data_IF_796654673513
#
_entry.id   IF_796654673513
#
_cell.length_a   1.000
_cell.length_b   1.000
_cell.length_c   1.000
_cell.angle_alpha   90.00
_cell.angle_beta   90.00
_cell.angle_gamma   90.00
#
_symmetry.space_group_name_H-M   'P 1'
#
loop_
_entity.id
_entity.type
_entity.pdbx_description
1 polymer ?
#
# COMPACT_ATOMS: atom_id res chain seq x y z
N UNK A 1 -22.60 22.24 -2.11
CA UNK A 1 -21.86 20.71 -1.71
C UNK A 1 -21.74 19.54 -2.72
N UNK A 2 -21.16 18.88 -2.96
CA UNK A 2 -21.11 17.72 -3.61
C UNK A 2 -22.28 17.31 -3.24
N UNK A 3 -23.11 16.09 -3.69
CA UNK A 3 -24.07 15.03 -3.58
C UNK A 3 -23.48 13.74 -3.22
N UNK A 4 -23.87 13.28 -1.93
CA UNK A 4 -23.06 11.90 -1.90
C UNK A 4 -22.59 10.83 -2.87
N UNK A 5 -23.66 11.18 -3.77
CA UNK A 5 -23.08 9.90 -4.70
C UNK A 5 -22.10 10.54 -5.73
N UNK A 6 -22.05 11.95 -6.23
CA UNK A 6 -20.97 12.26 -6.70
C UNK A 6 -19.60 12.10 -5.44
N UNK A 7 -19.62 12.41 -4.59
CA UNK A 7 -18.10 11.99 -3.26
C UNK A 7 -18.36 10.66 -3.63
N UNK A 8 -19.31 9.63 -3.59
CA UNK A 8 -18.78 8.07 -3.78
C UNK A 8 -18.11 7.57 -4.39
N UNK A 9 -18.42 8.36 -6.25
CA UNK A 9 -17.79 8.10 -7.32
C UNK A 9 -16.23 8.32 -7.40
N UNK A 10 -16.66 9.64 -6.76
CA UNK A 10 -14.88 10.46 -6.78
C UNK A 10 -14.00 9.68 -6.36
N UNK A 11 -14.45 9.14 -4.65
CA UNK A 11 -14.10 8.03 -3.73
C UNK A 11 -13.56 6.95 -4.47
N UNK A 12 -14.46 6.42 -5.19
CA UNK A 12 -14.42 4.67 -5.70
C UNK A 12 -13.08 4.84 -7.27
N UNK A 13 -13.19 5.97 -7.79
CA UNK A 13 -12.28 6.23 -8.57
C UNK A 13 -10.79 6.38 -8.02
N UNK A 14 -10.68 7.30 -7.05
CA UNK A 14 -9.11 7.57 -6.29
C UNK A 14 -9.29 5.99 -5.50
N UNK A 15 -10.08 5.54 -5.18
CA UNK A 15 -9.10 4.46 -4.67
C UNK A 15 -9.00 3.04 -5.75
N UNK A 16 -9.66 3.05 -6.97
CA UNK A 16 -9.58 2.04 -7.98
C UNK A 16 -7.79 2.34 -8.07
N UNK A 17 -7.57 3.94 -8.68
CA UNK A 17 -6.25 4.06 -8.89
C UNK A 17 -5.20 3.56 -8.06
N UNK A 18 -5.23 4.17 -7.08
CA UNK A 18 -4.70 3.77 -5.58
C UNK A 18 -4.52 1.54 -6.09
N UNK A 19 -5.57 0.91 -5.96
CA UNK A 19 -5.43 -0.44 -6.30
C UNK A 19 -4.72 -0.76 -7.28
N UNK A 20 -4.64 -0.24 -8.71
CA UNK A 20 -4.24 -0.30 -9.61
C UNK A 20 -2.76 0.20 -9.88
N UNK A 21 -2.05 1.21 -9.16
CA UNK A 21 -0.73 1.66 -9.41
C UNK A 21 -0.02 1.02 -7.80
N UNK A 22 -0.58 0.63 -6.93
CA UNK A 22 0.11 0.05 -5.53
C UNK A 22 -0.11 -1.12 -6.10
N UNK A 23 -1.10 -1.76 -6.51
CA UNK A 23 -1.02 -3.21 -6.89
C UNK A 23 0.21 -3.74 -7.40
N UNK A 24 0.09 -2.71 -9.05
CA UNK A 24 0.98 -3.07 -9.78
C UNK A 24 2.40 -2.94 -9.05
N UNK A 25 3.19 -1.73 -8.42
CA UNK A 25 4.50 -1.78 -7.75
C UNK A 25 4.56 -2.90 -6.83
N UNK A 26 4.02 -2.85 -5.50
CA UNK A 26 4.20 -3.86 -4.05
C UNK A 26 4.04 -5.55 -5.22
N UNK A 27 2.78 -5.34 -5.93
CA UNK A 27 2.32 -6.79 -6.40
C UNK A 27 3.27 -7.84 -7.78
N UNK A 28 3.46 -6.43 -8.80
CA UNK A 28 4.62 -7.29 -9.62
C UNK A 28 5.80 -6.60 -9.91
N UNK A 29 6.12 -5.33 -9.06
CA UNK A 29 7.24 -4.71 -9.60
C UNK A 29 8.33 -5.37 -8.47
N UNK A 30 7.44 -4.96 -7.37
CA UNK A 30 8.67 -5.31 -5.95
C UNK A 30 9.23 -6.75 -6.07
N UNK A 31 8.51 -7.84 -6.43
CA UNK A 31 8.66 -9.46 -6.38
C UNK A 31 9.76 -9.69 -7.47
N UNK A 32 9.33 -9.02 -8.98
CA UNK A 32 10.11 -8.89 -9.76
C UNK A 32 11.63 -8.77 -9.97
N UNK A 33 11.73 -7.89 -8.78
CA UNK A 33 13.45 -7.37 -8.58
C UNK A 33 13.85 -8.22 -7.45
N UNK A 34 13.95 -8.20 -6.34
CA UNK A 34 14.28 -8.90 -5.19
C UNK A 34 14.25 -10.32 -4.92
N UNK A 35 14.90 -10.69 -4.56
CA UNK A 35 16.49 -12.39 -4.14
C UNK A 35 16.60 -12.40 -2.92
N UNK A 36 15.87 -12.42 -1.91
CA UNK A 36 16.21 -12.72 -0.91
C UNK A 36 17.62 -13.53 -0.48
N UNK A 37 18.63 -12.38 0.25
CA UNK A 37 20.09 -13.43 0.01
C UNK A 37 20.60 -13.20 -0.97
N UNK A 38 20.21 -13.02 -2.26
CA UNK A 38 20.84 -12.62 -3.43
C UNK A 38 21.24 -11.92 -4.32
N UNK A 39 22.19 -10.66 -3.15
CA UNK A 39 22.87 -9.29 -4.32
C UNK A 39 23.18 -9.63 -5.31
N UNK A 40 23.82 -9.90 -6.03
CA UNK A 40 24.28 -10.23 -7.18
C UNK A 40 23.10 -10.84 -7.88
N UNK A 41 21.95 -11.02 -7.73
CA UNK A 41 20.94 -11.62 -8.97
C UNK A 41 19.75 -10.37 -8.64
N UNK A 42 20.08 -10.03 -7.54
CA UNK A 42 19.20 -8.84 -7.25
C UNK A 42 19.22 -7.66 -8.04
N UNK A 43 20.66 -7.20 -8.07
CA UNK A 43 21.55 -6.41 -9.07
C UNK A 43 21.09 -6.77 -10.01
N UNK A 44 21.92 -7.85 -10.64
CA UNK A 44 21.29 -7.67 -12.34
C UNK A 44 19.76 -8.24 -12.57
N UNK A 45 18.92 -8.16 -11.68
CA UNK A 45 17.79 -7.86 -12.33
C UNK A 45 17.10 -6.49 -12.04
N UNK A 46 17.62 -5.74 -10.79
CA UNK A 46 17.49 -4.26 -11.25
C UNK A 46 17.96 -3.98 -12.56
N UNK A 47 19.04 -4.16 -12.96
CA UNK A 47 19.79 -3.67 -14.27
C UNK A 47 19.15 -3.80 -15.40
N UNK A 48 18.41 -5.10 -15.46
CA UNK A 48 17.73 -5.69 -16.24
C UNK A 48 16.79 -4.76 -16.46
N UNK A 49 15.83 -4.12 -15.34
CA UNK A 49 14.55 -3.97 -15.23
C UNK A 49 14.23 -2.38 -14.80
N UNK A 50 15.33 -1.26 -15.19
CA UNK A 50 15.45 -0.18 -15.03
C UNK A 50 14.04 0.76 -15.10
N UNK A 51 13.65 0.66 -16.23
CA UNK A 51 12.77 1.25 -17.03
C UNK A 51 11.24 0.90 -16.01
N UNK A 52 11.11 -0.73 -16.07
CA UNK A 52 10.05 -0.75 -15.35
C UNK A 52 10.24 -0.13 -13.75
N UNK A 53 11.26 -0.22 -13.06
CA UNK A 53 11.88 0.61 -11.61
C UNK A 53 11.16 2.02 -11.96
N UNK A 54 11.10 2.59 -12.65
CA UNK A 54 10.98 3.65 -13.18
C UNK A 54 9.56 4.06 -12.97
N UNK A 55 9.00 3.19 -13.54
CA UNK A 55 7.40 3.02 -13.49
C UNK A 55 7.03 2.73 -12.17
N UNK A 56 7.33 1.53 -11.41
CA UNK A 56 7.24 1.20 -10.11
C UNK A 56 7.06 2.64 -9.06
N UNK A 57 8.28 3.17 -8.92
CA UNK A 57 8.44 4.57 -8.22
C UNK A 57 7.01 5.35 -8.66
N UNK A 58 7.02 5.91 -10.11
CA UNK A 58 5.73 6.99 -10.09
C UNK A 58 4.42 6.03 -9.47
N UNK A 59 4.24 4.64 -10.14
CA UNK A 59 3.59 4.29 -9.46
C UNK A 59 3.10 4.16 -7.86
N UNK A 60 4.13 4.36 -7.08
CA UNK A 60 4.00 4.25 -6.09
C UNK A 60 4.04 5.80 -5.37
N UNK A 61 4.40 6.51 -6.15
CA UNK A 61 4.43 8.23 -5.39
C UNK A 61 2.69 8.20 -6.50
N UNK A 62 1.79 8.12 -6.87
CA UNK A 62 0.80 8.12 -7.56
C UNK A 62 -0.30 7.71 -6.61
N UNK A 63 0.04 6.24 -6.28
CA UNK A 63 -0.91 5.67 -5.02
C UNK A 63 -1.17 6.34 -3.65
N UNK A 64 0.18 7.25 -3.55
CA UNK A 64 0.45 7.90 -2.03
C UNK A 64 -0.93 8.71 -2.65
N UNK A 65 -0.55 9.91 -3.41
CA UNK A 65 -1.31 10.92 -3.33
C UNK A 65 -2.97 10.41 -3.89
N UNK A 66 -3.28 9.62 -4.73
CA UNK A 66 -4.42 9.06 -4.83
C UNK A 66 -5.27 8.42 -3.12
N UNK A 67 -4.39 7.60 -2.49
CA UNK A 67 -5.23 7.16 -1.23
C UNK A 67 -5.11 8.38 0.05
N UNK A 68 -4.47 9.43 -0.40
CA UNK A 68 -5.06 10.92 0.78
C UNK A 68 -6.30 11.62 0.03
N UNK A 69 -5.89 11.05 -1.66
CA UNK A 69 -7.69 11.73 -2.02
C UNK A 69 -8.57 11.18 -1.51
N UNK A 70 -8.37 9.61 -1.50
CA UNK A 70 -9.68 8.72 -1.50
C UNK A 70 -10.12 9.02 0.04
N UNK A 71 -8.90 9.23 1.17
CA UNK A 71 -9.52 9.53 2.61
C UNK A 71 -10.73 10.83 2.50
N UNK A 72 -9.90 11.64 1.83
CA UNK A 72 -10.42 13.34 2.06
C UNK A 72 -11.74 12.94 1.49
N UNK A 73 -12.12 12.44 0.31
CA UNK A 73 -13.17 12.48 0.12
C UNK A 73 -13.67 11.62 0.62
N UNK A 74 -13.53 10.35 1.23
CA UNK A 74 -14.27 9.18 2.19
C UNK A 74 -14.45 10.56 3.31
N UNK A 75 -13.70 11.22 3.98
CA UNK A 75 -13.91 12.25 5.27
C UNK A 75 -15.35 12.76 4.87
N UNK A 76 -15.18 13.51 3.65
CA UNK A 76 -16.21 14.37 3.15
C UNK A 76 -17.86 13.86 3.22
N UNK A 77 -17.88 12.70 2.64
CA UNK A 77 -19.04 11.78 2.97
C UNK A 77 -19.35 11.49 4.00
N UNK A 78 -18.14 10.93 5.10
CA UNK A 78 -18.99 10.40 6.27
C UNK A 78 -18.84 10.97 7.24
N UNK A 79 -18.20 12.21 7.55
CA UNK A 79 -18.09 12.93 8.73
C UNK A 79 -19.28 13.25 9.77
N UNK A 80 -20.30 13.29 8.30
CA UNK A 80 -21.58 13.25 9.25
C UNK A 80 -21.93 12.42 10.26
N UNK A 81 -21.61 10.97 10.11
CA UNK A 81 -21.68 9.73 11.20
C UNK A 81 -21.08 9.75 12.02
N UNK A 82 -19.50 10.37 12.18
CA UNK A 82 -19.02 10.09 13.29
C UNK A 82 -17.39 11.09 13.04
N UNK A 83 -17.36 12.20 12.94
CA UNK A 83 -16.17 13.28 12.72
C UNK A 83 -14.93 12.90 13.37
N UNK A 84 -15.04 12.49 14.74
CA UNK A 84 -13.62 11.61 14.89
C UNK A 84 -13.17 10.01 14.02
N UNK A 85 -13.99 9.17 14.06
CA UNK A 85 -13.83 8.41 13.64
C UNK A 85 -13.27 8.17 12.03
N UNK A 86 -13.96 9.51 11.40
CA UNK A 86 -13.41 9.93 9.93
C UNK A 86 -12.41 10.85 9.66
N UNK A 87 -11.66 11.79 11.20
CA UNK A 87 -10.63 12.10 11.61
C UNK A 87 -9.30 11.27 11.61
N UNK A 88 -9.50 9.72 12.20
CA UNK A 88 -8.84 9.47 12.75
C UNK A 88 -8.34 7.82 11.16
N UNK A 89 -9.22 8.05 10.66
CA UNK A 89 -9.12 7.32 8.73
C UNK A 89 -8.42 8.04 8.05
N UNK A 90 -8.23 9.09 7.95
CA UNK A 90 -7.62 10.13 7.28
C UNK A 90 -6.11 10.50 7.85
N UNK A 91 -5.66 10.19 9.37
CA UNK A 91 -4.73 10.53 9.79
C UNK A 91 -3.85 8.88 9.91
N UNK A 92 -4.22 8.23 9.64
CA UNK A 92 -3.99 6.80 9.24
C UNK A 92 -3.19 6.75 7.63
N UNK A 93 -4.28 7.08 6.81
CA UNK A 93 -3.98 7.60 5.81
C UNK A 93 -2.59 8.31 5.45
N UNK A 94 -2.80 9.47 5.88
CA UNK A 94 -1.58 10.35 5.73
C UNK A 94 -0.33 9.68 6.10
N UNK A 95 -0.04 8.90 7.46
CA UNK A 95 1.34 8.56 8.02
C UNK A 95 1.71 7.27 6.45
N UNK A 96 0.73 6.47 6.22
CA UNK A 96 0.32 5.51 5.64
C UNK A 96 1.83 5.99 3.77
N UNK A 97 0.89 7.07 3.32
CA UNK A 97 1.35 7.49 2.42
C UNK A 97 2.95 7.95 2.49
N UNK A 98 3.19 8.95 4.14
CA UNK A 98 3.96 9.33 4.05
C UNK A 98 5.54 8.12 4.08
N UNK A 99 5.05 7.07 4.51
CA UNK A 99 5.95 5.79 4.65
C UNK A 99 6.29 5.48 3.20
N UNK A 100 5.35 4.89 2.49
CA UNK A 100 5.38 4.49 0.68
C UNK A 100 6.20 5.88 0.12
N UNK A 101 5.70 6.70 0.22
CA UNK A 101 6.61 7.83 -0.41
C UNK A 101 7.90 7.70 -0.16
N UNK A 102 7.98 7.19 1.10
CA UNK A 102 9.92 7.25 1.53
C UNK A 102 10.39 5.78 1.00
N UNK A 103 9.25 4.86 1.29
CA UNK A 103 9.54 3.59 0.66
C UNK A 103 10.54 3.75 -0.97
N UNK A 104 9.14 4.06 -1.76
CA UNK A 104 9.79 4.59 -3.46
C UNK A 104 10.70 5.66 -3.40
N UNK A 105 11.74 6.15 -2.55
CA UNK A 105 12.90 6.77 -2.63
C UNK A 105 14.39 5.34 -2.52
N UNK A 106 13.68 4.76 -1.66
CA UNK A 106 14.51 3.53 -1.38
C UNK A 106 14.79 2.52 -2.41
N UNK A 107 13.25 1.84 -3.27
CA UNK A 107 13.98 1.80 -4.37
C UNK A 107 14.38 2.24 -5.95
N UNK A 108 14.43 3.95 -6.03
CA UNK A 108 14.85 4.70 -6.70
C UNK A 108 16.58 4.56 -7.08
N UNK A 109 17.16 4.08 -5.14
CA UNK A 109 18.11 4.98 -4.66
C UNK A 109 18.84 3.20 -5.29
N UNK A 110 18.10 2.49 -5.10
CA UNK A 110 18.85 0.86 -5.29
C UNK A 110 18.43 0.81 -6.65
N UNK A 111 18.08 1.01 -7.44
CA UNK A 111 18.07 1.32 -8.80
C UNK A 111 19.56 2.62 -9.53
N UNK A 112 19.52 3.57 -8.59
CA UNK A 112 20.89 4.48 -8.93
C UNK A 112 22.40 3.59 -8.02
N UNK A 113 22.18 3.01 -7.60
CA UNK A 113 23.55 2.44 -7.09
C UNK A 113 23.91 1.10 -7.79
N UNK A 114 22.69 0.61 -8.64
CA UNK A 114 22.95 -0.73 -9.62
C UNK A 114 23.60 -0.40 -10.98
N UNK A 115 22.62 0.95 -11.61
CA UNK A 115 23.11 1.30 -12.96
C UNK A 115 24.61 2.58 -13.23
N UNK A 116 24.51 3.21 -11.89
CA UNK A 116 25.47 3.95 -11.96
C UNK A 116 26.91 3.83 -11.39
N UNK A 117 27.46 3.59 -12.12
CA UNK A 117 29.43 2.73 -12.38
C UNK A 117 30.22 3.69 -11.20
N UNK A 118 29.50 5.05 -11.07
CA UNK A 118 30.55 5.70 -9.62
C UNK A 118 29.89 4.77 -8.37
N UNK A 119 29.15 4.07 -8.12
CA UNK A 119 29.03 3.17 -6.80
C UNK A 119 30.20 2.01 -6.81
N UNK A 120 29.71 0.97 -8.10
CA UNK A 120 31.18 0.62 -8.06
C UNK A 120 32.21 0.73 -8.00
N UNK A 121 32.68 1.81 -8.86
CA UNK A 121 34.25 2.54 -8.42
C UNK A 121 34.20 2.71 -6.96
N UNK A 122 33.54 3.14 -6.38
CA UNK A 122 33.29 3.68 -5.18
C UNK A 122 33.90 2.65 -3.90
N UNK A 123 32.96 1.10 -4.00
CA UNK A 123 32.46 0.26 -2.98
C UNK A 123 32.96 -0.87 -2.98
N UNK A 124 33.16 -1.12 -4.90
CA UNK A 124 33.57 -2.24 -5.18
C UNK A 124 32.15 -2.81 -6.19
N UNK A 125 32.28 -3.96 -7.76
CA UNK A 125 31.32 -4.56 -7.46
C UNK A 125 30.37 -5.30 -6.53
N UNK A 126 30.79 -6.10 -6.01
CA UNK A 126 30.31 -6.70 -4.69
C UNK A 126 29.76 -5.66 -3.71
N UNK A 127 30.10 -4.87 -2.94
CA UNK A 127 29.89 -3.79 -2.28
C UNK A 127 28.68 -2.93 -2.45
N UNK A 128 28.68 -2.66 -4.18
CA UNK A 128 27.66 -1.73 -4.74
C UNK A 128 26.27 -2.89 -4.73
N UNK A 129 26.70 -4.35 -5.27
CA UNK A 129 25.25 -4.90 -5.14
C UNK A 129 24.74 -5.38 -4.24
N UNK A 130 25.49 -5.42 -2.90
CA UNK A 130 25.00 -5.66 -0.99
C UNK A 130 24.37 -4.28 -1.07
N UNK A 131 24.66 -3.03 -1.01
CA UNK A 131 23.90 -1.69 -1.19
C UNK A 131 22.30 -1.90 -1.68
N UNK A 132 22.72 -2.53 -2.88
CA UNK A 132 21.44 -2.76 -4.10
C UNK A 132 20.09 -3.21 -3.48
N UNK A 133 20.97 -5.09 -2.50
CA UNK A 133 19.84 -5.59 -1.66
C UNK A 133 19.66 -4.85 -0.29
N UNK A 134 20.42 -4.12 0.23
CA UNK A 134 19.83 -3.76 1.39
C UNK A 134 18.49 -2.48 1.14
N UNK A 135 19.21 -1.85 0.52
CA UNK A 135 18.27 -0.91 -0.27
C UNK A 135 16.82 -1.28 -0.29
N UNK A 136 16.80 -2.36 -1.02
CA UNK A 136 15.77 -2.97 -1.53
C UNK A 136 14.38 -3.65 0.18
N UNK A 137 15.53 -4.16 0.78
CA UNK A 137 15.39 -4.75 1.75
C UNK A 137 14.31 -3.41 3.47
N UNK A 138 15.13 -2.48 3.15
CA UNK A 138 14.62 -1.53 3.77
C UNK A 138 13.50 -0.98 3.36
N UNK A 139 13.08 -0.95 1.61
CA UNK A 139 11.96 -0.73 1.39
C UNK A 139 11.15 -1.53 1.36
N UNK A 140 11.19 -2.98 1.38
CA UNK A 140 10.26 -3.91 2.12
C UNK A 140 10.08 -4.00 3.24
N UNK A 141 10.64 -3.37 4.07
CA UNK A 141 10.58 -3.43 5.70
C UNK A 141 9.31 -2.08 6.05
N UNK A 142 9.94 -1.09 4.71
CA UNK A 142 9.02 0.36 5.03
C UNK A 142 7.84 0.22 4.36
N UNK A 143 7.43 -0.69 3.89
CA UNK A 143 5.88 -1.19 3.31
C UNK A 143 5.14 -1.96 4.24
N UNK A 144 5.88 -2.79 4.77
CA UNK A 144 5.50 -3.80 5.94
C UNK A 144 5.55 -2.66 6.82
N UNK A 145 6.14 -1.35 7.48
CA UNK A 145 5.81 -1.08 8.18
C UNK A 145 4.46 0.15 8.20
N UNK A 146 4.14 0.33 6.84
CA UNK A 146 2.92 1.28 6.23
C UNK A 146 1.88 0.25 6.52
N UNK A 147 2.00 -0.94 5.92
CA UNK A 147 0.40 -1.98 6.56
C UNK A 147 -0.15 -1.69 7.44
N UNK A 148 0.68 -1.43 8.69
CA UNK A 148 -0.41 -1.12 9.94
C UNK A 148 -1.11 -0.28 9.66
N UNK A 149 -1.01 0.96 9.48
CA UNK A 149 -1.69 2.04 9.02
C UNK A 149 -2.52 2.00 7.59
N UNK A 150 -2.27 0.51 6.84
CA UNK A 150 -3.37 0.09 5.69
C UNK A 150 -4.33 -0.79 6.73
N UNK A 151 -3.86 -1.42 7.88
CA UNK A 151 -5.16 -2.01 8.34
C UNK A 151 -5.85 -1.02 9.47
N UNK A 152 -4.90 0.33 10.20
CA UNK A 152 -5.70 0.91 10.99
C UNK A 152 -6.94 2.06 10.44
N UNK A 153 -7.03 2.32 8.96
CA UNK A 153 -7.74 3.41 8.03
C UNK A 153 -9.15 2.23 8.09
N UNK A 154 -8.59 1.18 8.09
CA UNK A 154 -9.74 0.71 7.34
C UNK A 154 -10.96 0.16 8.92
N UNK A 155 -10.55 0.05 10.19
CA UNK A 155 -11.34 -0.11 11.01
C UNK A 155 -12.22 1.22 10.89
N UNK A 156 -12.12 2.47 11.40
CA UNK A 156 -12.40 3.58 10.99
C UNK A 156 -13.75 3.83 9.92
N UNK A 157 -13.11 3.34 8.95
CA UNK A 157 -13.75 3.19 7.51
C UNK A 157 -14.62 2.31 7.86
N UNK A 158 -14.31 1.14 8.35
CA UNK A 158 -15.70 -0.08 8.35
C UNK A 158 -16.54 0.41 9.47
N UNK A 159 -16.00 0.92 10.65
CA UNK A 159 -17.01 1.19 11.58
C UNK A 159 -17.92 2.71 10.89
N UNK A 160 -17.71 3.39 10.35
CA UNK A 160 -18.76 4.47 9.62
C UNK A 160 -19.24 3.87 8.75
N UNK A 161 -19.01 3.11 7.84
CA UNK A 161 -19.85 2.38 7.09
C UNK A 161 -20.67 1.57 7.34
N UNK A 162 -20.34 1.04 8.78
CA UNK A 162 -21.58 0.14 9.38
C UNK A 162 -22.58 1.25 9.80
N UNK A 163 -22.60 1.99 10.47
CA UNK A 163 -23.65 3.02 10.96
C UNK A 163 -23.88 3.86 10.33
N UNK A 164 -23.33 4.26 8.76
CA UNK A 164 -23.81 5.40 8.04
C UNK A 164 -25.09 4.51 7.23
N UNK A 165 -25.46 3.67 7.31
CA UNK A 165 -26.52 2.60 6.70
C UNK A 165 -26.66 3.04 4.84
N UNK A 166 -25.33 3.59 4.44
CA UNK A 166 -24.98 3.89 3.21
C UNK A 166 -24.25 2.64 2.31
N UNK A 167 -24.16 1.95 3.45
CA UNK A 167 -23.68 0.41 2.25
C UNK A 167 -23.59 -0.40 3.55
N UNK A 168 -23.84 -1.39 2.84
CA UNK A 168 -24.04 -2.92 3.61
C UNK A 168 -23.51 -3.21 4.75
N UNK A 169 -24.50 -3.81 5.85
CA UNK A 169 -23.06 -3.70 7.59
C UNK A 169 -22.63 -4.81 7.14
N UNK A 170 -22.61 -5.56 6.30
CA UNK A 170 -21.59 -6.83 6.16
C UNK A 170 -20.73 -6.30 5.44
N UNK A 171 -19.93 -5.61 4.44
CA UNK A 171 -19.03 -4.55 4.38
C UNK A 171 -18.36 -3.80 5.13
N UNK A 172 -18.96 -3.10 6.15
CA UNK A 172 -18.82 -2.75 7.06
C UNK A 172 -17.73 -3.73 7.85
N UNK A 173 -18.35 -5.02 8.29
CA UNK A 173 -17.30 -5.85 9.31
C UNK A 173 -16.14 -6.27 8.61
N UNK A 174 -16.66 -6.59 7.36
CA UNK A 174 -15.50 -7.02 6.54
C UNK A 174 -14.25 -5.97 6.41
N UNK A 175 -14.12 -5.14 6.57
CA UNK A 175 -13.31 -4.08 6.61
C UNK A 175 -12.60 -3.92 7.92
N UNK A 176 -13.14 -4.17 8.77
CA UNK A 176 -12.49 -4.15 9.97
C UNK A 176 -12.04 -5.72 10.39
N UNK A 177 -12.33 -6.62 9.98
CA UNK A 177 -11.88 -7.81 10.03
C UNK A 177 -10.73 -7.67 9.12
N UNK A 178 -10.24 -6.98 7.71
CA UNK A 178 -9.69 -6.60 7.30
C UNK A 178 -8.40 -5.69 7.69
N UNK A 179 -8.70 -4.82 9.14
CA UNK A 179 -7.62 -4.70 10.09
C UNK A 179 -6.81 -5.35 10.72
N UNK A 180 -7.60 -6.23 11.48
CA UNK A 180 -6.92 -7.54 11.63
C UNK A 180 -6.13 -8.35 11.14
N UNK A 181 -6.42 -8.56 9.99
CA UNK A 181 -5.78 -9.58 8.89
C UNK A 181 -4.22 -8.76 9.06
N UNK A 182 -4.13 -7.63 8.13
CA UNK A 182 -2.88 -6.10 7.66
C UNK A 182 -2.45 -6.17 9.74
N UNK A 183 -2.86 -5.96 10.71
CA UNK A 183 -1.53 -5.91 11.88
C UNK A 183 -1.28 -7.44 12.13
N UNK A 184 -1.81 -8.68 11.84
CA UNK A 184 -1.78 -9.56 12.26
C UNK A 184 -0.32 -10.14 11.28
N UNK A 185 -0.78 -9.57 10.11
CA UNK A 185 0.45 -10.12 9.11
C UNK A 185 1.69 -9.47 9.35
N UNK A 186 1.52 -8.21 10.24
CA UNK A 186 2.77 -7.67 10.43
C UNK A 186 3.31 -7.89 11.52
N UNK A 187 2.62 -8.64 12.53
CA UNK A 187 3.29 -9.47 14.02
C UNK A 187 3.82 -10.55 13.65
N UNK A 188 3.25 -11.18 12.43
CA UNK A 188 3.74 -12.18 12.07
C UNK A 188 5.19 -12.46 11.24
N UNK A 189 5.09 -11.28 10.30
CA UNK A 189 6.21 -11.00 9.56
C UNK A 189 7.45 -10.48 10.52
N UNK A 190 7.42 -9.31 11.18
CA UNK A 190 8.46 -9.19 12.32
C UNK A 190 9.05 -9.80 13.65
N UNK A 191 7.99 -10.59 14.30
CA UNK A 191 8.54 -11.54 15.24
C UNK A 191 8.67 -13.08 14.81
N UNK A 192 7.92 -13.54 13.71
CA UNK A 192 7.93 -15.05 13.36
C UNK A 192 8.20 -15.30 11.91
N UNK A 193 9.24 -15.07 11.14
CA UNK A 193 9.30 -14.76 9.66
C UNK A 193 9.21 -15.67 8.76
N UNK A 194 9.75 -17.06 9.23
CA UNK A 194 9.38 -18.46 8.75
C UNK A 194 7.70 -18.65 8.72
N UNK A 195 6.85 -18.49 9.60
CA UNK A 195 5.31 -18.58 9.86
C UNK A 195 4.85 -17.37 8.85
N UNK A 196 5.80 -16.25 8.35
CA UNK A 196 5.03 -15.32 7.74
C UNK A 196 4.86 -15.51 5.86
N UNK A 197 5.98 -16.62 5.93
CA UNK A 197 5.88 -16.95 4.48
C UNK A 197 4.88 -17.80 4.13
N UNK A 198 4.60 -18.77 5.21
CA UNK A 198 3.18 -19.86 4.85
C UNK A 198 1.59 -19.13 4.77
N UNK A 199 1.70 -18.08 6.07
CA UNK A 199 0.78 -17.52 6.05
C UNK A 199 -0.21 -16.20 5.40
N UNK A 200 1.26 -15.66 4.83
CA UNK A 200 1.10 -14.18 4.21
C UNK A 200 0.21 -14.31 3.69
N UNK A 201 0.00 -15.36 2.73
CA UNK A 201 -1.30 -15.46 1.52
C UNK A 201 -2.35 -15.40 1.48
N UNK A 202 -2.59 -16.19 2.74
CA UNK A 202 -3.96 -16.25 3.70
C UNK A 202 -4.54 -15.00 4.53
N UNK A 203 -3.82 -14.44 4.84
CA UNK A 203 -4.00 -13.02 5.87
C UNK A 203 -4.42 -11.82 4.87
N UNK A 204 -3.83 -11.81 3.50
CA UNK A 204 -4.19 -10.79 2.44
C UNK A 204 -5.62 -11.29 1.34
N UNK A 205 -6.25 -12.25 1.70
CA UNK A 205 -7.60 -13.05 1.30
C UNK A 205 -8.35 -11.51 1.55
N UNK A 206 -8.64 -11.68 3.16
CA UNK A 206 -9.60 -10.73 4.34
C UNK A 206 -9.49 -9.58 3.49
N UNK A 207 -8.31 -9.10 3.37
CA UNK A 207 -8.04 -7.34 2.82
C UNK A 207 -8.56 -7.36 1.32
N UNK A 208 -8.01 -7.88 0.85
CA UNK A 208 -8.58 -8.02 -0.86
C UNK A 208 -10.04 -7.81 -1.37
N UNK A 209 -10.82 -9.28 -0.32
CA UNK A 209 -12.36 -8.94 -0.72
C UNK A 209 -13.19 -7.80 0.07
N UNK A 210 -12.08 -7.03 1.10
CA UNK A 210 -13.13 -6.09 1.60
C UNK A 210 -12.52 -4.94 0.54
N UNK A 211 -11.61 -4.43 0.24
CA UNK A 211 -11.30 -3.09 -0.25
C UNK A 211 -11.59 -3.61 -1.43
N UNK A 212 -11.84 -4.16 -2.87
CA UNK A 212 -12.30 -4.44 -3.94
C UNK A 212 -13.81 -4.39 -3.65
N UNK A 213 -14.14 -4.77 -2.73
CA UNK A 213 -15.98 -4.70 -2.41
C UNK A 213 -15.82 -3.41 -2.17
N UNK A 214 -15.12 -2.91 -1.71
CA UNK A 214 -15.64 -0.84 -1.13
C UNK A 214 -15.51 -0.49 -2.45
N UNK A 215 -14.35 -0.30 -3.50
CA UNK A 215 -14.27 0.16 -4.69
C UNK A 215 -15.44 -0.06 -5.35
N UNK A 216 -15.88 -1.05 -5.48
CA UNK A 216 -16.95 -1.69 -6.32
C UNK A 216 -17.94 -1.26 -6.14
N UNK A 217 -18.37 -1.61 -4.87
CA UNK A 217 -19.63 -0.65 -4.28
C UNK A 217 -19.68 1.08 -4.39
N UNK A 218 -18.35 1.43 -4.22
CA UNK A 218 -18.70 2.96 -4.39
C UNK A 218 -18.63 3.10 -6.19
N UNK A 219 -17.92 2.43 -6.67
CA UNK A 219 -18.24 3.28 -8.40
C UNK A 219 -19.83 2.31 -8.89
N UNK A 220 -20.43 1.46 -8.39
CA UNK A 220 -21.54 0.94 -9.36
C UNK A 220 -22.80 1.46 -8.63
N UNK A 221 -22.62 1.40 -6.99
CA UNK A 221 -23.44 2.00 -6.20
C UNK A 221 -23.50 3.15 -6.16
N UNK A 222 -22.57 3.59 -5.53
CA UNK A 222 -22.21 4.73 -5.07
C UNK A 222 -22.35 4.99 -3.59
N UNK A 223 -23.96 5.50 -2.94
CA UNK A 223 -24.65 4.99 -1.83
C UNK A 223 -26.14 4.93 -1.94
N UNK A 224 -26.28 3.97 -1.11
CA UNK A 224 -27.98 3.88 -0.77
C UNK A 224 -28.56 4.95 -0.71
#
# INVERSE_FOLDING_TARGET
PASPKRLAAIAGVFYLVVGITGGFSEGFVDPSLYVAGDAAVTSANVVANEGLMRFGVVAHLTDAVFFLLTAVTLYLLLKHVGKNAARLMVVAVIVAAGIISISAVFTFVAMQVATDSSYAGAFGPLGSSALVLLLLEIQHFAVLAAQVFFGLWLAPLGYLAYRSRLFPKTLGVMLVLATVSYLVDVVVAFLLPGLAEQIHGYLSIVPAIAEIWMVLYLLIVGVR
#
